data_IF_252976300865
#
_entry.id   IF_252976300865
#
_cell.length_a   1.000
_cell.length_b   1.000
_cell.length_c   1.000
_cell.angle_alpha   90.00
_cell.angle_beta   90.00
_cell.angle_gamma   90.00
#
_symmetry.space_group_name_H-M   'P 1'
#
loop_
_entity.id
_entity.type
_entity.pdbx_description
1 polymer ?
#
# COMPACT_ATOMS: atom_id res chain seq x y z
N UNK A 1 -6.32 8.97 -13.24
CA UNK A 1 -4.81 8.73 -12.25
C UNK A 1 -5.30 7.21 -11.39
N UNK A 2 -3.70 6.87 -11.00
CA UNK A 2 -3.32 5.60 -11.10
C UNK A 2 -4.10 4.90 -8.94
N UNK A 3 -4.64 4.53 -8.58
CA UNK A 3 -4.54 4.67 -7.21
C UNK A 3 -4.34 3.05 -6.94
N UNK A 4 -5.61 2.54 -7.84
CA UNK A 4 -5.68 0.58 -7.52
C UNK A 4 -4.50 -0.19 -8.08
N UNK A 5 -4.08 -1.21 -8.01
CA UNK A 5 -2.95 -1.82 -8.87
C UNK A 5 -4.35 -2.88 -10.26
N UNK A 6 -3.33 -2.65 -11.53
CA UNK A 6 -4.17 -3.57 -12.29
C UNK A 6 -3.89 -4.86 -12.73
N UNK A 7 -4.24 -5.58 -13.49
CA UNK A 7 -3.45 -6.94 -13.24
C UNK A 7 -2.40 -7.27 -13.78
N UNK A 8 -2.19 -6.66 -14.70
CA UNK A 8 -0.84 -6.11 -15.36
C UNK A 8 0.33 -5.35 -14.57
N UNK A 9 0.27 -4.69 -13.61
CA UNK A 9 0.70 -4.30 -12.72
C UNK A 9 1.20 -5.44 -11.90
N UNK A 10 0.28 -6.46 -11.40
CA UNK A 10 0.76 -7.29 -10.65
C UNK A 10 1.59 -8.63 -11.38
N UNK A 11 1.29 -8.49 -12.45
CA UNK A 11 1.97 -9.64 -13.00
C UNK A 11 3.42 -8.97 -13.50
N UNK A 12 4.05 -8.19 -13.49
CA UNK A 12 4.93 -7.50 -13.69
C UNK A 12 5.96 -7.39 -12.73
N UNK A 13 5.15 -6.96 -11.00
CA UNK A 13 5.67 -7.28 -10.15
C UNK A 13 6.10 -8.56 -8.93
N UNK A 14 5.06 -9.55 -10.04
CA UNK A 14 5.33 -10.70 -9.53
C UNK A 14 6.65 -11.53 -10.43
N UNK A 15 6.84 -11.16 -11.84
CA UNK A 15 8.33 -11.23 -12.39
C UNK A 15 9.65 -11.03 -12.13
N UNK A 16 9.12 -10.08 -11.20
CA UNK A 16 10.75 -10.20 -10.31
C UNK A 16 10.68 -10.55 -9.29
N UNK A 17 11.53 -11.26 -8.75
CA UNK A 17 12.69 -12.46 -7.35
C UNK A 17 10.69 -12.59 -6.76
N UNK A 18 9.72 -13.14 -7.00
CA UNK A 18 8.59 -13.17 -6.40
C UNK A 18 8.63 -14.03 -5.16
N UNK A 19 10.08 -14.91 -4.17
CA UNK A 19 10.23 -15.38 -3.61
C UNK A 19 10.60 -14.45 -2.63
N UNK A 20 11.08 -12.99 -2.87
CA UNK A 20 11.66 -12.52 -1.56
C UNK A 20 10.92 -11.47 -0.86
N UNK A 21 11.42 -11.45 0.07
CA UNK A 21 11.13 -10.09 0.86
C UNK A 21 10.59 -8.99 0.38
N UNK A 22 9.57 -8.06 0.51
CA UNK A 22 9.17 -6.67 0.32
C UNK A 22 8.72 -5.93 1.08
N UNK A 23 9.01 -4.76 1.29
CA UNK A 23 8.47 -3.19 1.70
C UNK A 23 7.68 -2.65 0.83
N UNK A 24 6.25 -2.53 0.79
CA UNK A 24 5.53 -1.81 0.14
C UNK A 24 5.26 -0.56 0.52
N UNK A 25 5.92 0.56 0.24
CA UNK A 25 5.51 2.30 0.25
C UNK A 25 4.38 2.51 -0.30
N UNK A 26 4.23 3.25 0.43
CA UNK A 26 2.56 3.75 0.10
C UNK A 26 2.57 5.25 0.19
N UNK A 27 2.85 5.91 -1.07
CA UNK A 27 2.27 7.47 -0.42
C UNK A 27 0.46 7.68 -0.87
N UNK A 28 0.01 8.48 -0.44
CA UNK A 28 -1.45 8.53 0.02
C UNK A 28 -1.63 10.24 0.13
N UNK A 29 -2.64 10.64 -1.13
CA UNK A 29 -3.54 11.29 -0.87
C UNK A 29 -4.95 11.42 -0.90
N UNK A 30 -5.41 12.02 -0.19
CA UNK A 30 -7.10 11.62 0.11
C UNK A 30 -8.20 13.18 -0.39
N UNK A 31 -9.00 12.09 -0.71
CA UNK A 31 -10.26 12.82 -1.03
C UNK A 31 -10.32 13.76 0.18
N UNK A 32 -11.69 14.77 0.31
CA UNK A 32 -12.13 15.26 1.10
C UNK A 32 -12.46 14.41 2.17
N UNK A 33 -12.25 14.33 3.89
CA UNK A 33 -13.08 13.57 4.90
C UNK A 33 -12.37 11.73 4.69
N UNK A 34 -11.32 11.69 3.36
CA UNK A 34 -10.96 10.57 3.03
C UNK A 34 -10.17 9.49 3.89
N UNK A 35 -9.67 10.39 4.78
CA UNK A 35 -8.71 9.96 6.11
C UNK A 35 -9.24 8.85 7.19
N UNK A 36 -10.72 9.26 7.27
CA UNK A 36 -11.84 8.31 7.81
C UNK A 36 -11.97 7.21 7.13
N UNK A 37 -12.09 7.23 5.91
CA UNK A 37 -12.12 5.97 5.13
C UNK A 37 -11.03 4.79 4.76
N UNK A 38 -10.02 5.75 4.97
CA UNK A 38 -8.69 5.37 4.78
C UNK A 38 -8.42 4.44 6.50
N UNK A 39 -8.73 4.53 7.51
CA UNK A 39 -8.83 4.29 8.57
C UNK A 39 -8.97 2.78 8.81
N UNK A 40 -10.74 2.81 8.03
CA UNK A 40 -11.82 1.79 8.04
C UNK A 40 -10.83 0.86 6.92
N UNK A 41 -10.41 1.09 5.93
CA UNK A 41 -9.22 0.06 5.19
C UNK A 41 -8.44 -0.44 6.02
N UNK A 42 -7.42 0.43 6.68
CA UNK A 42 -6.46 -0.35 7.49
C UNK A 42 -6.85 -1.10 8.36
N UNK A 43 -8.40 -0.77 9.47
CA UNK A 43 -9.14 -2.10 10.15
C UNK A 43 -9.25 -3.06 9.20
N UNK A 44 -9.82 -3.15 8.21
CA UNK A 44 -10.20 -4.65 6.97
C UNK A 44 -8.82 -4.76 7.02
N UNK A 45 -7.73 -4.38 6.08
CA UNK A 45 -6.42 -4.51 5.66
C UNK A 45 -5.63 -5.72 7.07
N UNK A 46 -5.62 -5.21 8.51
CA UNK A 46 -5.20 -5.85 9.47
C UNK A 46 -6.21 -7.19 9.74
N UNK A 47 -7.25 -7.28 9.79
CA UNK A 47 -7.59 -8.53 9.66
C UNK A 47 -7.48 -9.83 8.44
N UNK A 48 -7.71 -9.11 7.61
CA UNK A 48 -7.48 -9.77 5.91
C UNK A 48 -6.30 -9.78 5.48
N UNK A 49 -4.83 -9.55 6.09
CA UNK A 49 -3.56 -9.78 5.60
C UNK A 49 -2.79 -10.77 7.02
N UNK A 50 -3.92 -10.99 7.68
CA UNK A 50 -2.65 -12.02 8.36
C UNK A 50 -2.22 -13.33 7.80
N UNK A 51 -3.08 -14.24 6.92
CA UNK A 51 -2.97 -14.72 6.54
C UNK A 51 -1.57 -14.82 5.28
N UNK A 52 -1.28 -13.65 5.06
CA UNK A 52 -0.36 -13.64 4.13
C UNK A 52 0.88 -13.01 4.55
N UNK A 53 0.96 -12.83 6.44
CA UNK A 53 2.13 -12.78 6.86
C UNK A 53 2.15 -10.98 6.56
N UNK A 54 1.48 -10.16 6.22
CA UNK A 54 1.89 -8.73 6.28
C UNK A 54 1.78 -8.02 7.37
N UNK A 55 2.83 -7.05 7.55
CA UNK A 55 3.45 -7.12 8.85
C UNK A 55 3.08 -5.00 8.51
N UNK A 56 2.52 -3.92 9.24
CA UNK A 56 2.39 -2.74 9.24
C UNK A 56 3.95 -2.04 10.08
N UNK A 57 4.84 -2.04 9.16
CA UNK A 57 6.07 -0.99 9.55
C UNK A 57 5.81 0.30 10.27
N UNK A 58 4.92 0.71 9.37
CA UNK A 58 5.14 2.41 9.69
C UNK A 58 3.56 2.64 9.36
N UNK A 59 2.59 3.69 9.52
CA UNK A 59 1.50 4.29 9.15
C UNK A 59 1.32 5.34 10.18
N UNK A 60 1.69 6.73 8.95
CA UNK A 60 1.85 8.15 9.61
C UNK A 60 1.16 9.10 8.68
N UNK A 61 0.42 10.39 8.93
CA UNK A 61 0.24 11.40 8.66
C UNK A 61 1.08 11.99 8.52
N UNK A 62 1.26 13.14 6.63
CA UNK A 62 1.92 14.21 6.36
C UNK A 62 1.62 15.61 7.12
N UNK A 63 2.44 16.18 7.49
CA UNK A 63 2.50 17.46 7.42
C UNK A 63 3.24 18.33 6.63
N UNK A 64 3.23 19.78 6.63
CA UNK A 64 4.06 20.39 5.59
C UNK A 64 5.26 19.82 5.19
N UNK A 65 5.39 19.83 3.61
CA UNK A 65 6.99 19.44 3.57
C UNK A 65 7.61 20.46 3.95
N UNK A 66 8.91 19.93 4.09
CA UNK A 66 9.90 20.90 4.40
C UNK A 66 10.49 21.29 2.76
N UNK A 67 10.76 20.63 2.13
CA UNK A 67 11.55 20.57 0.45
C UNK A 67 10.63 19.50 -0.18
N UNK A 68 9.79 20.11 -1.05
CA UNK A 68 9.31 19.37 -2.32
C UNK A 68 8.87 20.51 -3.46
N UNK A 69 8.89 20.12 -4.68
CA UNK A 69 8.28 20.24 -6.00
C UNK A 69 6.67 20.62 -5.79
N UNK A 70 6.19 21.39 -6.52
CA UNK A 70 4.90 21.37 -6.65
C UNK A 70 4.47 19.35 -6.83
N UNK A 71 2.90 19.35 -6.26
CA UNK A 71 2.61 17.95 -6.19
C UNK A 71 3.51 16.79 -5.60
N UNK A 72 4.50 17.05 -4.91
CA UNK A 72 5.14 16.58 -4.33
C UNK A 72 5.25 16.29 -2.57
N UNK A 73 4.36 16.36 -2.15
CA UNK A 73 3.39 16.45 -0.46
C UNK A 73 2.18 15.52 -0.33
N UNK A 74 2.40 14.76 0.65
CA UNK A 74 1.22 13.65 0.66
C UNK A 74 0.80 13.45 2.07
N UNK A 75 -0.69 13.11 2.17
CA UNK A 75 -1.46 12.96 3.67
C UNK A 75 -0.85 12.04 4.50
N UNK A 76 -0.56 10.44 3.93
CA UNK A 76 -0.23 9.76 4.70
C UNK A 76 1.13 8.87 4.24
N UNK A 77 1.57 8.15 5.07
CA UNK A 77 2.82 7.00 4.30
C UNK A 77 2.44 5.90 5.10
N UNK A 78 2.25 5.02 4.41
CA UNK A 78 1.96 3.56 4.96
C UNK A 78 3.22 2.62 4.55
N UNK A 79 4.06 1.86 5.05
CA UNK A 79 5.16 0.96 4.59
C UNK A 79 4.61 -0.48 5.64
N UNK A 80 4.48 -1.52 4.68
CA UNK A 80 3.94 -2.92 4.63
C UNK A 80 4.90 -3.60 4.46
N UNK A 81 5.41 -4.61 5.24
CA UNK A 81 6.36 -5.69 4.92
C UNK A 81 5.74 -6.84 4.36
N UNK A 82 6.09 -7.76 3.64
CA UNK A 82 5.50 -9.05 3.25
C UNK A 82 6.56 -9.84 3.32
N UNK A 83 6.28 -11.49 3.46
CA UNK A 83 7.20 -11.98 3.05
C UNK A 83 8.02 -12.43 1.70
N UNK A 84 6.75 -11.86 1.08
CA UNK A 84 7.38 -12.26 -0.17
C UNK A 84 6.09 -11.69 -1.61
N UNK A 85 7.02 -11.32 -2.77
CA UNK A 85 6.18 -10.42 -3.54
C UNK A 85 4.94 -11.39 -3.61
N UNK A 86 4.73 -12.91 -3.74
CA UNK A 86 3.62 -13.44 -4.09
C UNK A 86 2.71 -13.37 -3.01
N UNK A 87 3.09 -13.56 -1.43
CA UNK A 87 2.53 -13.38 -0.22
C UNK A 87 1.40 -12.08 -0.81
N UNK A 88 2.28 -10.97 -1.12
CA UNK A 88 1.57 -9.46 -1.78
C UNK A 88 0.10 -9.92 -2.91
N UNK A 89 0.61 -10.50 -3.71
CA UNK A 89 -0.51 -10.66 -5.01
C UNK A 89 -1.48 -11.90 -4.43
N UNK A 90 -0.81 -12.81 -3.85
CA UNK A 90 -1.83 -13.86 -3.20
C UNK A 90 -3.04 -13.34 -2.06
N UNK A 91 -2.42 -12.23 -1.52
CA UNK A 91 -3.28 -11.08 -0.76
C UNK A 91 -4.64 -10.28 -1.33
N UNK A 92 -3.91 -10.21 -1.95
CA UNK A 92 -4.84 -8.74 -3.28
C UNK A 92 -5.98 -9.44 -3.63
N UNK A 93 -5.82 -10.72 -4.49
CA UNK A 93 -6.28 -11.64 -5.17
C UNK A 93 -7.52 -12.55 -4.10
N UNK A 94 -7.18 -12.54 -2.62
CA UNK A 94 -8.27 -12.67 -2.12
C UNK A 94 -9.59 -12.35 -1.80
N UNK A 95 -10.71 -13.48 -2.08
CA UNK A 95 -12.26 -12.49 -1.79
C UNK A 95 -12.28 -11.75 -0.57
N UNK A 96 -11.75 -11.96 0.78
CA UNK A 96 -12.05 -11.35 1.82
C UNK A 96 -11.48 -10.05 2.33
N UNK A 97 -9.97 -9.82 1.01
CA UNK A 97 -9.19 -8.69 0.75
C UNK A 97 -10.13 -7.82 0.15
N UNK A 98 -10.53 -8.01 -1.07
CA UNK A 98 -11.47 -7.68 -2.23
C UNK A 98 -12.40 -7.08 -1.43
N UNK A 99 -13.62 -7.90 -0.92
CA UNK A 99 -14.49 -7.00 0.19
C UNK A 99 -14.59 -5.91 0.64
N UNK A 100 -13.08 -5.38 0.88
CA UNK A 100 -12.80 -3.89 0.98
C UNK A 100 -12.26 -3.19 1.03
N UNK A 101 -11.62 -3.40 -0.29
CA UNK A 101 -11.13 -2.59 -1.43
C UNK A 101 -11.41 -1.25 -1.63
N UNK A 102 -13.00 -1.04 -1.54
CA UNK A 102 -13.77 0.11 -1.84
C UNK A 102 -13.77 0.94 -0.72
N UNK A 103 -12.58 0.99 0.47
CA UNK A 103 -12.69 1.96 1.18
C UNK A 103 -11.57 2.66 0.95
N UNK A 104 -10.21 2.05 0.70
CA UNK A 104 -8.88 2.25 -0.02
C UNK A 104 -9.65 3.22 -1.84
N UNK A 105 -10.04 2.60 -2.22
CA UNK A 105 -10.52 3.76 -3.46
C UNK A 105 -11.32 5.22 -2.90
N UNK A 106 -12.46 4.91 -2.65
CA UNK A 106 -12.84 6.05 -2.86
C UNK A 106 -12.18 6.78 -1.35
N UNK A 107 -11.18 6.28 -1.10
CA UNK A 107 -10.73 7.36 0.14
C UNK A 107 -9.59 8.18 -0.49
N UNK A 108 -9.15 7.77 -2.03
CA UNK A 108 -8.26 8.30 -2.30
C UNK A 108 -8.24 9.13 -3.67
N UNK A 109 -7.54 10.22 -3.38
CA UNK A 109 -7.58 11.14 -5.03
C UNK A 109 -6.43 10.91 -6.16
N UNK A 110 -5.21 10.34 -5.56
CA UNK A 110 -3.62 9.85 -5.80
C UNK A 110 -3.26 8.80 -4.84
N UNK A 111 -2.58 7.79 -5.18
CA UNK A 111 -1.47 7.10 -4.43
C UNK A 111 -0.29 6.46 -5.43
N UNK A 112 0.67 6.34 -4.54
CA UNK A 112 1.75 5.79 -5.09
C UNK A 112 1.91 4.14 -4.06
N UNK A 113 1.94 3.12 -4.96
CA UNK A 113 2.24 1.79 -4.62
C UNK A 113 3.73 1.18 -5.33
N UNK A 114 4.80 0.88 -4.17
CA UNK A 114 6.21 0.91 -4.93
C UNK A 114 6.51 -0.19 -3.84
N UNK A 115 7.22 -0.76 -4.87
CA UNK A 115 8.13 -2.44 -3.99
C UNK A 115 9.78 -1.46 -3.39
N UNK A 116 10.59 -1.60 -2.61
CA UNK A 116 11.35 -1.36 -1.79
C UNK A 116 12.25 -2.68 -1.11
N UNK A 117 13.40 -2.57 -1.38
CA UNK A 117 14.73 -4.03 -1.30
C UNK A 117 15.43 -3.08 -0.23
N UNK A 118 15.39 -3.67 0.52
CA UNK A 118 17.06 -2.89 1.88
C UNK A 118 17.52 -2.64 0.90
N UNK A 119 18.76 -1.59 1.39
CA UNK A 119 19.29 -0.74 0.54
C UNK A 119 20.95 -1.56 1.07
N UNK A 120 21.12 -2.14 2.39
CA UNK A 120 22.04 -2.43 2.96
C UNK A 120 21.59 -4.01 3.32
N UNK A 121 22.71 -5.09 3.26
CA UNK A 121 22.45 -6.13 3.64
C UNK A 121 23.20 -5.87 5.46
N UNK A 122 22.56 -6.49 6.37
CA UNK A 122 22.90 -6.21 7.45
C UNK A 122 24.25 -6.33 7.95
#
# INVERSE_FOLDING_TARGET
>A
MAIDPTGGDLKAFLAQEPDEPVTMLNLLRFVDQGRALYDEYIEHFRRTSVPYGAEIVYYGYGGSAVVAESGQSWDAVLLVRYPSRRAFSDMVRDADYQAGTHLRTRALVEAVLQPLADASPP
#
